data_IF_943010272261
#
_entry.id   IF_943010272261
#
_cell.length_a   1.000
_cell.length_b   1.000
_cell.length_c   1.000
_cell.angle_alpha   90.00
_cell.angle_beta   90.00
_cell.angle_gamma   90.00
#
_symmetry.space_group_name_H-M   'P 1'
#
loop_
_entity.id
_entity.type
_entity.pdbx_description
1 polymer ?
#
# COMPACT_ATOMS: atom_id res chain seq x y z
N UNK A 1 -51.40 -42.94 -18.46
CA UNK A 1 -51.85 -42.61 -16.45
C UNK A 1 -50.56 -42.69 -16.37
N UNK A 2 -49.31 -41.92 -15.65
CA UNK A 2 -49.15 -40.75 -15.82
C UNK A 2 -47.97 -40.53 -16.28
N UNK A 3 -47.54 -39.34 -16.93
CA UNK A 3 -45.89 -39.19 -16.93
C UNK A 3 -45.28 -38.34 -15.76
N UNK A 4 -44.16 -38.76 -15.63
CA UNK A 4 -42.95 -37.63 -14.72
C UNK A 4 -43.21 -36.55 -14.14
N UNK A 5 -42.64 -36.24 -12.92
CA UNK A 5 -41.05 -35.73 -13.14
C UNK A 5 -40.55 -35.53 -11.72
N UNK A 6 -39.16 -35.95 -11.75
CA UNK A 6 -37.89 -35.23 -11.66
C UNK A 6 -37.72 -34.52 -10.18
N UNK A 7 -36.94 -35.46 -9.29
CA UNK A 7 -36.71 -34.48 -8.02
C UNK A 7 -35.67 -33.33 -8.95
N UNK A 8 -36.32 -32.24 -8.59
CA UNK A 8 -35.54 -30.93 -8.69
C UNK A 8 -34.68 -30.70 -7.40
N UNK A 9 -33.76 -31.44 -7.13
CA UNK A 9 -32.49 -30.94 -5.69
C UNK A 9 -32.67 -29.62 -6.17
N UNK A 10 -33.64 -28.64 -5.11
CA UNK A 10 -33.04 -27.45 -5.09
C UNK A 10 -31.76 -27.16 -4.53
N UNK A 11 -30.92 -26.81 -5.22
CA UNK A 11 -29.55 -25.71 -5.05
C UNK A 11 -30.14 -24.95 -3.94
N UNK A 12 -29.51 -24.88 -2.55
CA UNK A 12 -29.95 -24.10 -1.49
C UNK A 12 -29.53 -22.55 -1.89
N UNK A 13 -30.24 -21.59 -2.26
CA UNK A 13 -30.47 -20.28 -2.96
C UNK A 13 -29.30 -19.33 -1.69
N UNK A 14 -28.94 -19.40 -0.61
CA UNK A 14 -28.31 -19.18 0.63
C UNK A 14 -27.02 -18.99 0.33
N UNK A 15 -26.49 -20.42 -0.23
CA UNK A 15 -24.96 -20.90 -0.12
C UNK A 15 -24.79 -19.60 -2.02
N UNK A 16 -25.14 -18.82 -2.62
CA UNK A 16 -25.22 -17.85 -3.54
C UNK A 16 -24.77 -16.43 -2.75
N UNK A 17 -25.99 -15.88 -1.90
CA UNK A 17 -25.48 -14.92 -1.03
C UNK A 17 -24.52 -15.05 -0.49
N UNK A 18 -24.23 -15.95 0.45
CA UNK A 18 -23.30 -15.99 1.32
C UNK A 18 -22.19 -15.87 0.54
N UNK A 19 -21.90 -16.40 -0.41
CA UNK A 19 -20.41 -16.61 -1.40
C UNK A 19 -20.30 -15.26 -1.99
N UNK A 20 -21.55 -14.33 -2.52
CA UNK A 20 -21.10 -13.40 -2.46
C UNK A 20 -20.85 -12.01 -1.50
N UNK A 21 -21.39 -12.61 -0.50
CA UNK A 21 -21.14 -11.52 0.65
C UNK A 21 -19.47 -11.98 0.97
N UNK A 22 -18.72 -13.49 0.72
CA UNK A 22 -17.90 -13.75 1.22
C UNK A 22 -16.73 -12.58 0.14
N UNK A 23 -16.95 -12.96 -1.03
CA UNK A 23 -16.17 -12.17 -2.39
C UNK A 23 -15.88 -11.04 -2.02
N UNK A 24 -17.24 -10.14 -1.91
CA UNK A 24 -16.86 -8.34 -1.37
C UNK A 24 -16.13 -8.45 -0.25
N UNK A 25 -16.09 -8.92 0.53
CA UNK A 25 -15.30 -9.13 2.29
C UNK A 25 -14.05 -9.59 1.87
N UNK A 26 -13.58 -9.98 0.90
CA UNK A 26 -12.12 -10.88 0.60
C UNK A 26 -11.79 -9.83 -0.44
N UNK A 27 -12.67 -9.01 -1.16
CA UNK A 27 -12.32 -7.89 -2.14
C UNK A 27 -12.04 -6.96 -1.65
N UNK A 28 -12.50 -6.62 -0.54
CA UNK A 28 -12.37 -5.03 0.59
C UNK A 28 -11.17 -5.69 1.73
N UNK A 29 -10.92 -6.66 1.95
CA UNK A 29 -9.60 -6.59 2.95
C UNK A 29 -8.43 -6.64 2.07
N UNK A 30 -8.43 -7.10 0.49
CA UNK A 30 -7.47 -7.47 -0.52
C UNK A 30 -6.78 -5.38 -0.71
N UNK A 31 -8.04 -4.69 -1.18
CA UNK A 31 -8.01 -3.43 -1.28
C UNK A 31 -7.53 -2.53 -0.06
N UNK A 32 -7.74 -2.95 1.21
CA UNK A 32 -7.29 -2.62 2.22
C UNK A 32 -5.98 -2.66 2.34
N UNK A 33 -5.26 -4.08 2.09
CA UNK A 33 -4.24 -4.02 2.18
C UNK A 33 -3.11 -3.69 1.10
N UNK A 34 -3.87 -2.80 -0.02
CA UNK A 34 -3.12 -2.56 -1.17
C UNK A 34 -3.54 -0.80 -0.90
N UNK A 35 -3.59 0.19 0.16
CA UNK A 35 -4.01 1.42 -0.76
C UNK A 35 -2.86 2.14 -0.56
N UNK A 36 -1.98 1.71 0.41
CA UNK A 36 -0.71 2.14 0.43
C UNK A 36 0.00 2.47 -1.05
N UNK A 37 0.25 1.32 -1.57
CA UNK A 37 0.53 1.05 -3.31
C UNK A 37 -0.43 1.71 -3.87
N UNK A 38 -1.45 1.76 -3.80
CA UNK A 38 -2.44 2.96 -4.80
C UNK A 38 -2.43 3.90 -4.70
N UNK A 39 -2.36 4.28 -3.51
CA UNK A 39 -2.09 5.85 -3.61
C UNK A 39 -0.42 6.26 -4.19
N UNK A 40 0.13 5.53 -4.18
CA UNK A 40 1.96 5.82 -4.71
C UNK A 40 1.79 5.58 -6.17
N UNK A 41 0.82 4.70 -6.97
CA UNK A 41 0.37 4.72 -8.09
C UNK A 41 -0.08 5.73 -8.64
N UNK A 42 -1.31 6.45 -7.95
CA UNK A 42 -2.02 7.51 -8.36
C UNK A 42 -1.32 8.88 -8.60
N UNK A 43 -0.50 8.61 -7.36
CA UNK A 43 0.34 10.28 -7.44
C UNK A 43 1.43 9.61 -8.20
N UNK A 44 2.13 8.77 -8.80
CA UNK A 44 2.75 8.16 -10.04
C UNK A 44 2.00 9.01 -11.17
N UNK A 45 0.94 8.86 -12.01
CA UNK A 45 0.01 9.30 -12.41
C UNK A 45 -0.14 10.38 -12.48
N UNK A 46 -0.96 10.99 -11.61
CA UNK A 46 -0.89 12.40 -10.90
C UNK A 46 0.24 13.44 -11.74
N UNK A 47 1.29 12.79 -11.37
CA UNK A 47 3.24 13.77 -12.04
C UNK A 47 3.16 13.07 -13.62
N UNK A 48 2.77 11.75 -13.93
CA UNK A 48 2.75 11.60 -15.03
C UNK A 48 2.25 12.37 -16.08
N UNK A 49 0.81 12.66 -15.72
CA UNK A 49 -0.49 13.72 -16.51
C UNK A 49 -0.84 15.10 -16.28
N UNK A 50 0.52 15.23 -15.51
CA UNK A 50 0.79 16.63 -14.68
C UNK A 50 -0.42 17.08 -13.86
N UNK A 51 -1.53 16.48 -13.91
CA UNK A 51 -2.92 16.35 -12.84
C UNK A 51 -2.31 16.42 -11.31
N UNK A 52 -2.03 18.06 -11.38
CA UNK A 52 -1.06 18.61 -9.98
C UNK A 52 -2.07 18.01 -8.90
N UNK A 53 -3.36 18.25 -8.77
CA UNK A 53 -4.75 17.60 -7.56
C UNK A 53 -4.72 16.55 -7.53
N UNK A 54 -4.45 15.73 -8.57
CA UNK A 54 -4.68 14.30 -8.41
C UNK A 54 -3.12 13.94 -7.23
N UNK A 55 -2.05 14.36 -7.83
CA UNK A 55 -0.84 14.46 -7.07
C UNK A 55 -0.73 14.63 -5.46
N UNK A 56 -1.54 15.80 -5.43
CA UNK A 56 -1.55 16.25 -3.97
C UNK A 56 -2.51 15.74 -3.35
N UNK A 57 -3.45 14.96 -3.51
CA UNK A 57 -4.69 14.46 -2.92
C UNK A 57 -4.11 12.76 -2.76
N UNK A 58 -3.69 12.10 -3.31
CA UNK A 58 -2.59 11.06 -3.57
C UNK A 58 -1.74 11.10 -2.20
N UNK A 59 -0.95 12.08 -2.08
CA UNK A 59 0.07 12.05 -1.19
C UNK A 59 -0.64 12.08 -0.14
N UNK A 60 -1.50 13.02 0.27
CA UNK A 60 -2.40 13.60 1.59
C UNK A 60 -3.06 12.33 2.20
N UNK A 61 -3.32 11.00 1.29
CA UNK A 61 -4.22 10.13 1.43
C UNK A 61 -3.26 9.37 2.16
N UNK A 62 -1.83 8.96 1.15
CA UNK A 62 -0.85 8.30 1.40
C UNK A 62 -0.04 8.66 2.71
N UNK A 63 0.06 9.60 2.94
CA UNK A 63 0.44 10.24 4.63
C UNK A 63 -0.25 9.74 5.41
N UNK A 64 -1.76 9.74 5.60
CA UNK A 64 -2.91 9.40 6.72
C UNK A 64 -2.61 8.07 6.77
N UNK A 65 -2.64 7.52 5.65
CA UNK A 65 -2.46 5.47 6.19
C UNK A 65 -1.28 5.20 6.15
N UNK A 66 -0.20 5.86 6.30
CA UNK A 66 1.32 5.46 6.41
C UNK A 66 1.32 6.00 8.04
N UNK A 67 0.65 6.67 8.74
CA UNK A 67 0.62 6.93 10.22
C UNK A 67 -0.57 5.79 10.88
N UNK A 68 -1.24 4.94 9.99
CA UNK A 68 -1.89 3.99 10.76
C UNK A 68 -1.53 2.28 10.33
N UNK A 69 -0.57 2.50 9.18
CA UNK A 69 -0.18 0.87 9.10
C UNK A 69 1.30 0.73 8.40
N UNK A 70 2.02 1.97 9.28
CA UNK A 70 3.87 1.70 9.38
C UNK A 70 4.03 0.12 9.76
N UNK A 71 3.45 -0.40 10.81
CA UNK A 71 4.34 -1.58 10.88
C UNK A 71 3.64 -2.95 10.62
N UNK A 72 2.95 -2.60 8.89
CA UNK A 72 2.37 -3.72 7.97
C UNK A 72 3.28 -4.01 7.13
N UNK A 73 3.23 -5.44 6.48
CA UNK A 73 3.85 -5.85 5.47
C UNK A 73 3.67 -5.08 4.22
N UNK A 74 2.84 -4.54 3.86
CA UNK A 74 2.13 -3.88 2.99
C UNK A 74 2.78 -2.10 2.90
N UNK A 75 3.40 -2.09 4.12
CA UNK A 75 4.40 -0.77 4.42
C UNK A 75 5.47 -0.80 3.44
N UNK A 76 6.04 -2.17 3.42
CA UNK A 76 7.66 -2.39 2.92
C UNK A 76 7.33 -2.54 1.50
N UNK A 77 6.09 -3.27 0.85
CA UNK A 77 6.21 -3.03 -0.29
C UNK A 77 5.71 -1.35 -1.31
N UNK A 78 5.06 -1.25 0.01
CA UNK A 78 4.97 0.64 -0.81
C UNK A 78 6.06 1.17 -0.64
N UNK A 79 7.01 1.17 0.15
CA UNK A 79 8.25 1.63 0.22
C UNK A 79 8.92 1.57 -1.24
N UNK A 80 8.68 -0.18 -1.44
CA UNK A 80 9.81 -0.33 -2.85
C UNK A 80 8.67 0.26 -3.80
N UNK A 81 7.84 0.23 -4.51
CA UNK A 81 6.75 1.32 -5.12
C UNK A 81 7.34 2.14 -4.92
N UNK A 82 6.94 3.26 -4.39
CA UNK A 82 7.68 4.45 -3.80
C UNK A 82 8.85 4.78 -4.64
N UNK A 83 9.97 4.05 -4.08
CA UNK A 83 11.33 4.11 -4.14
C UNK A 83 11.75 3.90 -5.89
N UNK A 84 11.14 2.84 -6.56
CA UNK A 84 11.55 2.45 -7.56
C UNK A 84 9.92 3.18 -9.08
N UNK A 85 9.18 3.59 -8.42
CA UNK A 85 8.34 4.45 -9.18
C UNK A 85 8.38 6.05 -9.28
N UNK A 86 9.07 7.08 -8.60
CA UNK A 86 9.28 8.33 -8.66
C UNK A 86 10.66 8.23 -8.72
N UNK A 87 11.42 9.59 -9.15
CA UNK A 87 12.72 10.28 -9.48
C UNK A 87 13.09 10.65 -8.12
N UNK A 88 14.39 10.79 -8.01
CA UNK A 88 15.61 11.33 -7.28
C UNK A 88 14.81 12.94 -6.82
N UNK A 89 14.63 13.39 -7.29
CA UNK A 89 14.32 14.71 -7.38
C UNK A 89 12.77 14.75 -6.87
N UNK A 90 11.64 14.00 -7.07
CA UNK A 90 10.85 13.97 -6.19
C UNK A 90 10.08 13.57 -4.62
N UNK A 91 10.16 14.81 -3.83
CA UNK A 91 10.53 14.06 -2.42
C UNK A 91 9.29 13.94 -1.88
N UNK A 92 7.95 13.98 -2.49
CA UNK A 92 6.68 14.18 -1.82
C UNK A 92 6.25 12.77 -1.06
N UNK A 93 6.27 11.78 -1.40
CA UNK A 93 6.24 10.38 -0.87
C UNK A 93 7.28 9.80 -0.63
N UNK A 94 8.67 9.90 -1.03
CA UNK A 94 9.61 9.72 0.23
C UNK A 94 10.28 9.88 0.90
N UNK A 95 9.98 11.60 1.58
CA UNK A 95 9.90 12.00 2.37
C UNK A 95 9.27 11.64 3.47
N UNK A 96 7.83 11.33 2.83
CA UNK A 96 6.87 10.51 4.28
C UNK A 96 7.67 9.28 4.38
N UNK A 97 8.18 8.45 3.49
CA UNK A 97 8.90 7.43 3.87
C UNK A 97 9.84 6.93 4.90
N UNK A 98 10.82 8.26 4.79
CA UNK A 98 12.01 8.49 5.42
C UNK A 98 11.36 9.12 6.88
N UNK A 99 10.67 9.86 6.89
CA UNK A 99 10.45 9.99 8.14
C UNK A 99 9.49 9.17 8.62
N UNK A 100 8.53 8.26 8.59
CA UNK A 100 7.89 7.06 9.03
C UNK A 100 9.51 5.95 9.92
N UNK A 101 10.77 6.10 8.54
CA UNK A 101 11.23 5.10 9.26
C UNK A 101 12.10 5.74 10.59
N UNK A 102 12.00 7.36 10.43
CA UNK A 102 13.00 7.47 11.25
C UNK A 102 11.80 7.75 12.65
N UNK A 103 10.52 8.24 12.63
CA UNK A 103 10.04 7.58 13.74
C UNK A 103 9.80 6.36 14.56
N UNK A 104 10.09 5.83 13.99
CA UNK A 104 10.16 4.10 13.99
C UNK A 104 10.73 3.18 13.44
N UNK A 105 12.09 3.51 14.29
CA UNK A 105 14.12 3.03 13.87
C UNK A 105 13.69 1.09 14.25
N UNK A 106 12.79 0.85 14.88
CA UNK A 106 12.51 -0.49 14.92
C UNK A 106 12.52 -1.44 13.53
N UNK A 107 11.80 -0.61 12.51
CA UNK A 107 11.65 -1.32 11.01
C UNK A 107 12.64 -1.47 10.66
N UNK A 108 13.70 -1.41 10.99
CA UNK A 108 15.14 -1.67 10.11
C UNK A 108 15.89 -3.24 11.09
N UNK A 109 15.31 -3.24 11.92
CA UNK A 109 15.05 -5.04 12.43
C UNK A 109 14.35 -5.80 11.56
N UNK A 110 13.39 -5.55 10.28
CA UNK A 110 12.81 -6.15 9.70
C UNK A 110 13.88 -6.58 8.77
N UNK A 111 14.01 -7.74 8.24
CA UNK A 111 14.85 -8.43 7.23
C UNK A 111 14.56 -8.00 5.54
N UNK A 112 13.13 -7.86 5.51
CA UNK A 112 11.96 -7.30 4.45
C UNK A 112 12.86 -6.11 3.97
N UNK A 113 12.75 -5.09 5.17
CA UNK A 113 13.05 -3.75 5.08
C UNK A 113 14.46 -3.81 4.59
N UNK A 114 14.94 -4.33 5.55
CA UNK A 114 16.59 -4.30 5.17
C UNK A 114 17.39 -4.37 3.67
N UNK A 115 16.64 -5.91 3.09
CA UNK A 115 16.30 -5.84 2.04
C UNK A 115 16.32 -4.67 0.91
N UNK A 116 15.01 -4.24 1.36
CA UNK A 116 14.50 -2.82 0.19
C UNK A 116 15.08 -1.68 0.42
N UNK A 117 16.42 -1.47 1.54
CA UNK A 117 17.18 -0.27 1.98
C UNK A 117 18.44 -0.25 1.13
N UNK A 118 18.88 -2.09 0.96
CA UNK A 118 20.34 -2.46 0.24
C UNK A 118 19.40 -2.44 -1.46
N UNK A 119 18.85 -2.48 -1.76
CA UNK A 119 18.60 -2.39 -3.32
C UNK A 119 17.89 -1.41 -3.69
N UNK A 120 17.70 0.14 -2.85
CA UNK A 120 17.46 1.49 -3.88
C UNK A 120 18.27 2.49 -3.13
N UNK A 121 17.58 3.59 -3.28
CA UNK A 121 18.16 4.96 -2.84
C UNK A 121 17.92 5.08 -1.28
N UNK A 122 17.20 4.44 -0.80
CA UNK A 122 16.54 4.63 0.51
C UNK A 122 18.00 4.93 1.42
N UNK A 123 19.05 4.10 1.79
CA UNK A 123 20.09 3.96 2.82
C UNK A 123 20.80 5.52 2.18
N UNK A 124 20.79 5.82 1.51
CA UNK A 124 21.03 7.16 1.47
C UNK A 124 20.45 8.23 1.95
N UNK A 125 19.41 8.22 1.51
CA UNK A 125 18.29 9.27 1.93
C UNK A 125 18.29 8.74 3.95
N UNK A 126 18.22 7.88 4.60
CA UNK A 126 17.97 7.71 5.76
C UNK A 126 19.76 8.16 6.23
N UNK A 127 20.39 7.64 5.70
CA UNK A 127 21.81 8.26 6.77
C UNK A 127 21.78 10.01 6.14
N UNK A 128 21.61 10.67 5.06
CA UNK A 128 21.48 12.25 5.35
C UNK A 128 20.74 12.20 6.23
N UNK A 129 19.42 12.19 6.47
CA UNK A 129 18.45 12.33 7.34
C UNK A 129 18.89 12.12 8.90
N UNK A 130 19.50 10.78 9.15
CA UNK A 130 20.20 10.83 10.54
C UNK A 130 21.11 11.59 11.07
N UNK A 131 22.32 12.01 9.83
CA UNK A 131 22.73 13.15 9.98
C UNK A 131 22.38 14.49 10.28
N UNK A 132 21.39 14.75 9.85
CA UNK A 132 20.58 15.84 10.22
C UNK A 132 20.01 15.80 11.45
N UNK A 133 20.06 15.11 12.01
CA UNK A 133 18.95 14.50 13.37
C UNK A 133 20.42 14.63 14.90
N UNK A 134 21.54 14.21 14.88
CA UNK A 134 22.72 14.57 15.51
C UNK A 134 23.26 15.66 15.53
N UNK A 135 22.58 17.03 15.38
CA UNK A 135 23.27 18.32 15.67
C UNK A 135 22.68 19.32 16.51
N UNK A 136 22.28 18.17 17.66
CA UNK A 136 21.75 18.97 18.49
C UNK A 136 22.49 18.21 19.92
#
# INVERSE_FOLDING_TARGET
MSGNPLLHESVPKDSSIAFHANLKKQERETLERSKLIIYARIYSLGEKYGIRELKNLSLSEFQKEVEYRWDEEDFIDAVKEVFTSTVDGDRGLRDVIVQAIVDHPDLLDKDQLQDVVKSCGLCFELMMRFRSFKRW
#
